data_IF_040614571617
#
_entry.id   IF_040614571617
#
_cell.length_a   1.000
_cell.length_b   1.000
_cell.length_c   1.000
_cell.angle_alpha   90.00
_cell.angle_beta   90.00
_cell.angle_gamma   90.00
#
_symmetry.space_group_name_H-M   'P 1'
#
loop_
_entity.id
_entity.type
_entity.pdbx_description
1 polymer ?
#
# COMPACT_ATOMS: atom_id res chain seq x y z
N UNK A 1 -6.49 19.09 -51.45
CA UNK A 1 -7.55 19.18 -50.35
C UNK A 1 -6.76 18.74 -49.65
N UNK A 2 -6.11 19.51 -48.61
CA UNK A 2 -5.30 19.27 -47.39
C UNK A 2 -5.82 18.92 -46.30
N UNK A 3 -5.52 17.43 -45.91
CA UNK A 3 -5.96 17.25 -44.81
C UNK A 3 -5.23 17.81 -43.67
N UNK A 4 -5.60 19.20 -43.29
CA UNK A 4 -4.80 19.74 -41.65
C UNK A 4 -4.15 19.34 -40.94
N UNK A 5 -2.66 19.26 -41.08
CA UNK A 5 -1.98 19.02 -39.90
C UNK A 5 -2.51 19.44 -38.73
N UNK A 6 -2.73 20.84 -38.72
CA UNK A 6 -3.51 21.48 -37.80
C UNK A 6 -4.68 20.83 -36.54
N UNK A 7 -5.11 20.17 -37.22
CA UNK A 7 -6.56 18.94 -36.89
C UNK A 7 -5.85 17.87 -35.89
N UNK A 8 -4.57 17.17 -36.43
CA UNK A 8 -4.21 16.28 -36.26
C UNK A 8 -3.75 16.41 -34.85
N UNK A 9 -2.85 17.72 -34.83
CA UNK A 9 -2.21 18.30 -33.26
C UNK A 9 -2.94 18.95 -32.98
N UNK A 10 -3.91 19.24 -32.42
CA UNK A 10 -5.05 19.97 -31.68
C UNK A 10 -5.60 18.55 -30.97
N UNK A 11 -6.00 17.90 -31.84
CA UNK A 11 -6.42 16.32 -31.64
C UNK A 11 -5.24 15.47 -30.59
N UNK A 12 -3.89 15.65 -30.65
CA UNK A 12 -3.08 15.07 -29.90
C UNK A 12 -2.65 15.93 -28.74
N UNK A 13 -3.13 17.48 -28.78
CA UNK A 13 -2.80 18.20 -27.31
C UNK A 13 -4.32 18.05 -26.48
N UNK A 14 -5.24 17.70 -27.00
CA UNK A 14 -6.24 17.19 -26.31
C UNK A 14 -6.00 15.87 -25.40
N UNK A 15 -6.00 15.01 -26.59
CA UNK A 15 -5.42 13.84 -25.51
C UNK A 15 -4.49 13.75 -24.88
N UNK A 16 -3.76 14.22 -25.03
CA UNK A 16 -2.68 15.22 -24.33
C UNK A 16 -2.55 15.45 -22.62
N UNK A 17 -3.84 16.74 -23.15
CA UNK A 17 -4.31 17.34 -21.61
C UNK A 17 -5.08 16.22 -20.58
N UNK A 18 -6.36 15.54 -21.70
CA UNK A 18 -6.82 14.51 -21.17
C UNK A 18 -6.22 13.33 -20.28
N UNK A 19 -5.23 12.82 -20.93
CA UNK A 19 -4.44 12.18 -20.14
C UNK A 19 -4.10 12.30 -18.80
N UNK A 20 -3.00 13.70 -19.12
CA UNK A 20 -2.64 14.34 -18.13
C UNK A 20 -3.54 15.14 -16.86
N UNK A 21 -4.80 14.97 -17.03
CA UNK A 21 -6.06 15.33 -16.45
C UNK A 21 -6.19 14.32 -15.39
N UNK A 22 -6.45 13.25 -15.93
CA UNK A 22 -7.09 11.96 -15.75
C UNK A 22 -5.63 11.53 -14.54
N UNK A 23 -4.63 11.45 -14.69
CA UNK A 23 -3.60 10.97 -14.17
C UNK A 23 -3.59 11.89 -12.67
N UNK A 24 -3.53 13.47 -12.54
CA UNK A 24 -4.07 14.26 -11.79
C UNK A 24 -5.15 13.78 -10.78
N UNK A 25 -5.98 13.47 -11.75
CA UNK A 25 -7.27 13.23 -10.74
C UNK A 25 -6.83 11.91 -10.12
N UNK A 26 -6.14 10.71 -10.33
CA UNK A 26 -5.79 10.05 -9.70
C UNK A 26 -5.02 9.69 -8.47
N UNK A 27 -4.13 10.60 -9.12
CA UNK A 27 -2.86 11.23 -7.77
C UNK A 27 -3.67 11.29 -6.68
N UNK A 28 -4.72 12.62 -7.29
CA UNK A 28 -5.28 13.27 -5.98
C UNK A 28 -6.07 12.55 -5.42
N UNK A 29 -6.94 11.89 -5.29
CA UNK A 29 -7.82 10.57 -5.33
C UNK A 29 -6.59 9.84 -4.48
N UNK A 30 -5.62 9.29 -4.86
CA UNK A 30 -4.61 8.22 -4.17
C UNK A 30 -4.24 9.59 -2.88
N UNK A 31 -4.27 10.43 -3.05
CA UNK A 31 -3.78 11.30 -1.98
C UNK A 31 -4.55 11.40 -0.73
N UNK A 32 -5.88 12.10 -1.18
CA UNK A 32 -6.97 11.67 0.36
C UNK A 32 -7.33 9.99 0.59
N UNK A 33 -7.08 9.20 -0.10
CA UNK A 33 -7.44 7.89 0.58
C UNK A 33 -5.64 7.58 1.36
N UNK A 34 -4.75 7.94 1.23
CA UNK A 34 -3.68 8.01 1.25
C UNK A 34 -3.76 8.68 3.27
N UNK A 35 -4.51 9.72 3.11
CA UNK A 35 -4.55 10.21 4.78
C UNK A 35 -6.07 9.32 5.55
N UNK A 36 -6.11 8.14 5.01
CA UNK A 36 -7.06 7.58 5.68
C UNK A 36 -6.18 6.82 6.38
N UNK A 37 -5.35 5.61 5.26
CA UNK A 37 -4.49 5.26 5.87
C UNK A 37 -3.72 5.45 7.41
N UNK A 38 -3.92 4.32 8.41
CA UNK A 38 -3.72 4.37 9.41
C UNK A 38 -1.58 4.55 9.84
N UNK A 39 -1.45 4.95 11.07
CA UNK A 39 -0.04 4.49 11.01
C UNK A 39 0.36 3.22 11.81
N UNK A 40 1.52 2.13 11.35
CA UNK A 40 2.31 0.97 12.20
C UNK A 40 3.36 1.45 13.00
N UNK A 41 3.47 1.35 13.71
CA UNK A 41 4.51 1.45 14.99
C UNK A 41 5.07 0.21 15.84
N UNK A 42 4.75 -0.53 15.06
CA UNK A 42 5.27 -2.18 15.29
C UNK A 42 4.63 -3.17 16.45
N UNK A 43 3.57 -2.55 16.56
CA UNK A 43 2.25 -3.33 17.32
C UNK A 43 1.65 -4.84 16.60
N UNK A 44 1.99 -5.32 17.21
CA UNK A 44 1.27 -6.87 16.45
C UNK A 44 0.32 -7.21 16.76
N UNK A 45 -0.75 -6.66 16.93
CA UNK A 45 -1.97 -6.90 16.90
C UNK A 45 -2.62 -5.63 16.03
N UNK A 46 -1.85 -4.95 15.74
CA UNK A 46 -2.16 -4.32 14.43
C UNK A 46 -1.86 -4.07 13.10
N UNK A 47 -0.94 -5.76 13.41
CA UNK A 47 0.18 -5.52 11.69
C UNK A 47 -1.41 -5.91 11.04
N UNK A 48 -1.83 -6.60 11.20
CA UNK A 48 -2.26 -7.78 9.81
C UNK A 48 -3.62 -6.72 9.29
N UNK A 49 -4.05 -5.89 10.29
CA UNK A 49 -5.15 -5.07 9.66
C UNK A 49 -4.45 -3.47 9.29
N UNK A 50 -2.99 -3.29 9.71
CA UNK A 50 -2.25 -2.21 9.04
C UNK A 50 -1.96 -3.20 7.21
N UNK A 51 -1.07 -4.19 7.20
CA UNK A 51 -0.92 -5.26 5.85
C UNK A 51 -2.30 -5.10 5.34
N UNK A 52 -3.31 -5.28 5.65
CA UNK A 52 -4.78 -5.25 5.00
C UNK A 52 -5.12 -4.16 4.34
N UNK A 53 -4.96 -2.88 5.30
CA UNK A 53 -5.58 -1.78 4.41
C UNK A 53 -4.39 -1.41 3.60
N UNK A 54 -2.98 -1.14 3.77
CA UNK A 54 -2.33 -1.24 2.49
C UNK A 54 -2.37 -1.96 1.44
N UNK A 55 -2.45 -3.41 1.46
CA UNK A 55 -2.85 -4.61 -0.13
C UNK A 55 -4.02 -3.51 -0.15
N UNK A 56 -5.45 -2.89 0.31
CA UNK A 56 -6.33 -2.35 -0.31
C UNK A 56 -6.11 -1.52 -1.47
N UNK A 57 -5.28 -0.60 -0.87
CA UNK A 57 -4.72 0.79 -1.37
C UNK A 57 -4.26 0.30 -2.74
N UNK A 58 -2.93 -0.76 -2.23
CA UNK A 58 -2.14 -0.44 -3.50
C UNK A 58 -3.14 -1.50 -4.44
N UNK A 59 -4.08 -2.15 -4.11
CA UNK A 59 -4.51 -2.92 -5.70
C UNK A 59 -5.26 -2.02 -6.11
N UNK A 60 -5.62 -1.09 -5.55
CA UNK A 60 -6.62 0.23 -6.23
C UNK A 60 -5.56 1.13 -6.91
N UNK A 61 -4.03 1.70 -6.19
CA UNK A 61 -3.46 2.82 -7.12
C UNK A 61 -2.46 2.49 -7.42
N UNK A 62 -1.69 1.00 -7.18
CA UNK A 62 -0.46 0.17 -7.14
C UNK A 62 -0.26 -0.19 -8.32
N UNK A 63 -1.39 -1.02 -8.93
CA UNK A 63 -1.30 -1.89 -10.36
C UNK A 63 -1.16 -0.99 -11.57
N UNK A 64 -0.49 -0.23 -11.91
CA UNK A 64 -0.89 0.92 -13.11
C UNK A 64 0.74 0.49 -13.79
N UNK A 65 0.30 1.05 -14.98
CA UNK A 65 1.96 1.02 -15.71
C UNK A 65 2.55 2.50 -15.46
N UNK A 66 1.80 3.45 -14.76
CA UNK A 66 2.21 4.63 -14.32
C UNK A 66 3.50 4.55 -12.90
N UNK A 67 4.67 4.24 -13.66
CA UNK A 67 5.93 4.35 -12.35
C UNK A 67 5.75 5.74 -11.41
N UNK A 68 5.50 6.78 -12.16
CA UNK A 68 5.10 7.63 -11.20
C UNK A 68 4.23 7.95 -9.65
N UNK A 69 3.11 6.99 -10.09
CA UNK A 69 1.84 6.87 -9.24
C UNK A 69 2.53 5.74 -8.57
N UNK A 70 3.15 4.51 -9.06
CA UNK A 70 3.46 3.41 -8.26
C UNK A 70 4.54 3.72 -7.05
N UNK A 71 5.79 4.68 -7.53
CA UNK A 71 6.28 5.76 -6.90
C UNK A 71 5.95 6.19 -5.74
N UNK A 72 4.61 6.92 -6.16
CA UNK A 72 3.65 7.62 -5.07
C UNK A 72 3.42 6.79 -4.49
N UNK A 73 3.09 5.63 -4.68
CA UNK A 73 1.51 4.68 -3.69
C UNK A 73 3.10 4.41 -2.54
N UNK A 74 4.42 3.79 -3.24
CA UNK A 74 4.84 3.08 -3.11
C UNK A 74 5.95 4.01 -1.03
N UNK A 75 6.07 5.33 -1.99
CA UNK A 75 6.57 6.38 -0.70
C UNK A 75 5.86 6.62 0.13
N UNK A 76 4.17 6.60 -0.23
CA UNK A 76 3.24 7.37 0.87
C UNK A 76 2.89 5.52 1.62
N UNK A 77 2.80 4.37 1.39
CA UNK A 77 3.29 3.56 2.42
C UNK A 77 4.57 3.75 3.70
N UNK A 78 5.67 3.36 2.60
CA UNK A 78 6.71 3.70 3.80
C UNK A 78 6.80 5.50 4.83
N UNK A 79 5.85 5.99 4.49
CA UNK A 79 5.83 7.56 5.25
C UNK A 79 4.38 7.06 6.87
N UNK A 80 3.74 5.74 6.60
CA UNK A 80 2.92 5.39 7.26
C UNK A 80 3.58 4.01 8.53
N UNK A 81 4.25 4.04 7.82
CA UNK A 81 5.45 2.95 8.84
C UNK A 81 6.17 3.92 9.62
N UNK A 82 6.04 4.29 11.32
CA UNK A 82 6.75 5.15 12.05
C UNK A 82 7.53 4.00 13.03
N UNK A 83 8.21 5.31 13.73
CA UNK A 83 8.96 5.11 15.14
C UNK A 83 9.63 3.96 15.12
N UNK A 84 9.70 2.48 15.67
CA UNK A 84 10.63 1.59 15.49
C UNK A 84 10.40 1.27 14.58
N UNK A 85 9.06 0.82 13.65
CA UNK A 85 8.88 0.37 12.82
C UNK A 85 9.43 0.74 11.31
N UNK A 86 9.35 2.47 11.63
CA UNK A 86 9.84 3.13 10.14
C UNK A 86 12.12 2.84 10.67
N UNK A 87 12.36 2.79 11.42
CA UNK A 87 13.38 2.54 11.91
C UNK A 87 13.99 1.09 11.26
N UNK A 88 13.39 0.13 11.82
CA UNK A 88 13.55 -0.97 11.40
C UNK A 88 13.67 -0.89 9.59
N UNK A 89 13.04 -0.12 8.51
CA UNK A 89 12.53 -0.38 7.09
C UNK A 89 13.72 0.67 6.85
N UNK A 90 13.96 2.04 7.30
CA UNK A 90 15.17 2.52 7.01
C UNK A 90 16.53 1.68 6.89
N UNK A 91 16.51 1.14 8.11
CA UNK A 91 17.92 0.44 7.96
C UNK A 91 17.72 -0.79 6.77
N UNK A 92 16.82 -1.14 5.99
CA UNK A 92 16.76 -2.49 5.01
C UNK A 92 16.64 -1.75 3.56
N UNK A 93 17.83 -1.10 3.04
CA UNK A 93 17.83 -0.87 1.91
C UNK A 93 17.12 -1.91 0.71
N UNK A 94 17.58 -2.90 0.81
CA UNK A 94 17.14 -4.05 0.14
C UNK A 94 15.74 -4.44 -0.02
N UNK A 95 14.96 -3.61 0.78
CA UNK A 95 13.01 -3.53 0.62
C UNK A 95 12.92 -2.83 -0.07
N UNK A 96 12.91 -3.01 -1.63
CA UNK A 96 12.47 -1.99 -2.30
C UNK A 96 11.38 -2.09 -3.10
N UNK A 97 10.63 -2.49 -2.21
CA UNK A 97 8.62 -3.58 -2.62
C UNK A 97 8.27 -3.73 -1.50
N UNK A 98 6.87 -3.24 -2.04
CA UNK A 98 5.78 -3.90 -0.85
C UNK A 98 5.51 -4.58 -0.47
N UNK A 99 6.02 -6.08 -1.41
CA UNK A 99 5.81 -7.43 -1.04
C UNK A 99 6.82 -7.72 0.06
N UNK A 100 7.89 -7.26 -0.26
CA UNK A 100 9.43 -7.53 0.42
C UNK A 100 9.32 -6.74 2.31
N UNK A 101 8.65 -5.70 2.17
CA UNK A 101 8.70 -4.41 3.20
C UNK A 101 7.45 -5.43 4.25
N UNK A 102 6.23 -6.32 3.39
CA UNK A 102 5.07 -6.75 4.39
C UNK A 102 5.68 -8.18 4.84
N UNK A 103 6.40 -8.87 4.32
CA UNK A 103 7.13 -10.13 4.57
C UNK A 103 8.20 -9.85 5.42
N UNK A 104 9.04 -9.16 6.10
CA UNK A 104 9.84 -8.50 6.61
C UNK A 104 8.88 -8.29 8.17
N UNK A 105 7.84 -6.90 7.77
CA UNK A 105 6.69 -6.88 8.98
C UNK A 105 6.49 -7.71 9.90
N UNK A 106 5.99 -8.82 8.68
CA UNK A 106 5.26 -10.42 9.46
C UNK A 106 6.70 -11.09 9.92
N UNK A 107 8.04 -10.73 9.63
CA UNK A 107 8.99 -11.69 10.17
C UNK A 107 9.34 -11.24 11.83
N UNK A 108 9.31 -9.90 11.83
CA UNK A 108 9.71 -9.00 12.59
C UNK A 108 8.57 -9.02 13.99
N UNK A 109 7.48 -8.47 13.63
CA UNK A 109 6.16 -8.28 14.35
C UNK A 109 5.06 -8.91 14.39
N UNK A 110 4.81 -9.95 13.36
CA UNK A 110 4.10 -11.10 13.40
C UNK A 110 3.81 -11.90 14.94
N UNK A 111 2.56 -12.11 14.85
CA UNK A 111 2.03 -12.88 16.12
C UNK A 111 3.04 -14.33 15.87
N UNK A 112 4.01 -14.74 16.47
CA UNK A 112 3.83 -16.25 16.71
C UNK A 112 3.36 -16.86 17.50
N UNK A 113 2.15 -16.74 17.74
CA UNK A 113 1.35 -17.73 18.22
C UNK A 113 1.42 -19.03 18.07
N UNK A 114 1.99 -19.59 18.91
CA UNK A 114 2.27 -21.43 18.36
C UNK A 114 1.02 -21.77 18.26
N UNK A 115 0.54 -22.64 16.61
CA UNK A 115 -0.74 -23.23 16.99
C UNK A 115 -1.12 -24.01 17.74
N UNK A 116 0.43 -24.85 18.20
CA UNK A 116 -0.19 -25.64 19.91
C UNK A 116 -0.70 -25.01 21.17
N UNK A 117 -0.22 -23.11 21.49
CA UNK A 117 -1.22 -22.37 22.65
C UNK A 117 -2.75 -22.20 21.70
N UNK A 118 -3.05 -21.65 20.23
CA UNK A 118 -3.99 -21.38 20.34
C UNK A 118 -4.82 -23.24 20.43
N UNK A 119 -4.74 -23.87 20.43
CA UNK A 119 -5.28 -24.97 20.31
C UNK A 119 -5.83 -25.50 21.84
N UNK A 120 -4.38 -25.29 22.65
CA UNK A 120 -4.59 -25.26 23.85
C UNK A 120 -5.70 -24.20 24.51
N UNK A 121 -5.81 -23.03 23.67
CA UNK A 121 -6.86 -21.83 24.33
C UNK A 121 -8.10 -22.13 24.05
N UNK A 122 -8.58 -22.58 22.56
CA UNK A 122 -9.64 -23.30 22.49
C UNK A 122 -10.03 -24.44 22.61
N UNK A 123 -9.20 -25.52 23.08
CA UNK A 123 -9.92 -26.77 24.14
C UNK A 123 -10.45 -25.85 25.34
N UNK A 124 -9.63 -25.18 26.39
CA UNK A 124 -9.90 -24.56 27.54
C UNK A 124 -11.27 -23.67 27.02
N UNK A 125 -11.80 -23.02 26.22
CA UNK A 125 -12.76 -21.87 26.08
C UNK A 125 -13.82 -23.19 25.93
N UNK A 126 -13.89 -24.04 25.18
CA UNK A 126 -14.47 -25.41 24.78
C UNK A 126 -14.98 -26.37 26.28
N UNK A 127 -14.32 -25.94 26.89
CA UNK A 127 -14.88 -26.60 28.29
C UNK A 127 -14.98 -26.32 29.17
N UNK A 128 -14.88 -24.79 29.20
CA UNK A 128 -15.99 -23.85 30.09
C UNK A 128 -17.32 -23.44 30.01
N UNK A 129 -17.37 -23.75 28.83
CA UNK A 129 -18.73 -23.37 28.05
C UNK A 129 -19.99 -24.36 28.21
N UNK A 130 -19.83 -25.76 28.91
CA UNK A 130 -20.71 -26.74 29.59
C UNK A 130 -21.16 -26.59 30.67
#
# INVERSE_FOLDING_TARGET
MSIKIDNLANSLQNLSLTIRNEDMATISAAKEIAHTLRNFSGRCEHLESFINSVDKFLDRYGRTTDNTLSEFVFAVICSKIVDEAGDFILCRPDLGTWPEVRKALREKYGNKIDRHVLQQRFTFLSRNRN
#
